data_IF_316643746300
#
_entry.id   IF_316643746300
#
_cell.length_a   1.000
_cell.length_b   1.000
_cell.length_c   1.000
_cell.angle_alpha   90.00
_cell.angle_beta   90.00
_cell.angle_gamma   90.00
#
_symmetry.space_group_name_H-M   'P 1'
#
loop_
_entity.id
_entity.type
_entity.pdbx_description
1 polymer ?
#
# COMPACT_ATOMS: atom_id res chain seq x y z
N UNK A 1 11.43 -3.28 -11.97
CA UNK A 1 10.66 -3.44 -10.99
C UNK A 1 11.57 -3.66 -9.56
N UNK A 2 11.72 -3.14 -8.50
CA UNK A 2 13.09 -3.49 -7.94
C UNK A 2 12.75 -4.26 -6.78
N UNK A 3 13.44 -5.30 -5.54
CA UNK A 3 12.85 -5.50 -4.55
C UNK A 3 12.16 -4.62 -3.54
N UNK A 4 12.75 -3.69 -3.44
CA UNK A 4 11.67 -2.36 -2.69
C UNK A 4 10.50 -1.94 -3.08
N UNK A 5 10.39 -2.20 -4.39
CA UNK A 5 9.55 -2.23 -5.05
C UNK A 5 8.04 -3.60 -4.66
N UNK A 6 8.60 -4.10 -4.58
CA UNK A 6 7.61 -5.49 -4.16
C UNK A 6 7.39 -5.74 -3.22
N UNK A 7 8.40 -5.35 -2.03
CA UNK A 7 8.41 -5.44 -0.43
C UNK A 7 7.11 -4.07 -0.55
N UNK A 8 7.22 -3.14 -0.71
CA UNK A 8 6.29 -2.04 -0.48
C UNK A 8 5.20 -2.43 -1.06
N UNK A 9 4.52 -3.44 -2.07
CA UNK A 9 3.75 -3.54 -2.37
C UNK A 9 2.82 -4.64 -1.92
N UNK A 10 3.64 -5.92 -1.26
CA UNK A 10 3.43 -6.41 -0.82
C UNK A 10 2.89 -6.55 0.44
N UNK A 11 3.41 -5.16 1.32
CA UNK A 11 3.12 -4.77 2.60
C UNK A 11 1.77 -4.30 2.69
N UNK A 12 1.35 -3.44 1.38
CA UNK A 12 0.03 -2.42 0.97
C UNK A 12 -0.87 -3.56 1.45
N UNK A 13 -0.65 -4.71 -0.05
CA UNK A 13 -1.63 -5.76 -0.13
C UNK A 13 -2.64 -6.54 1.12
N UNK A 14 -1.35 -6.69 2.34
CA UNK A 14 -1.48 -7.50 3.52
C UNK A 14 -2.11 -6.05 4.69
N UNK A 15 -2.79 -5.01 4.08
CA UNK A 15 -2.95 -4.08 4.90
C UNK A 15 -1.83 -3.38 5.86
N UNK A 16 -0.79 -3.74 5.95
CA UNK A 16 0.44 -2.28 6.50
C UNK A 16 -0.09 -1.14 5.87
N UNK A 17 0.01 -0.45 6.88
CA UNK A 17 -0.24 1.16 6.98
C UNK A 17 0.63 1.87 5.83
N UNK A 18 0.23 2.86 4.92
CA UNK A 18 1.37 3.40 4.59
C UNK A 18 2.38 4.21 5.29
N UNK A 19 1.84 4.40 6.24
CA UNK A 19 3.49 4.89 7.35
C UNK A 19 4.45 4.27 7.69
N UNK A 20 4.09 2.74 8.58
CA UNK A 20 5.06 2.08 8.33
C UNK A 20 5.57 1.24 7.45
N UNK A 21 4.89 1.23 6.19
CA UNK A 21 5.77 1.07 4.64
C UNK A 21 6.91 2.63 4.13
N UNK A 22 6.32 3.73 4.86
CA UNK A 22 7.07 4.84 4.41
C UNK A 22 8.42 5.08 5.48
N UNK A 23 8.76 4.07 6.61
CA UNK A 23 9.39 4.18 7.49
C UNK A 23 10.21 3.42 7.57
N UNK A 24 9.98 1.92 6.80
CA UNK A 24 11.03 0.69 6.41
C UNK A 24 11.86 1.23 5.44
N UNK A 25 10.75 2.09 4.48
CA UNK A 25 11.35 2.36 2.85
C UNK A 25 12.57 3.23 3.42
N UNK A 26 12.78 4.18 4.60
CA UNK A 26 13.49 5.19 4.80
C UNK A 26 12.68 6.53 4.10
N UNK A 27 11.72 6.59 3.65
CA UNK A 27 10.99 7.67 3.04
C UNK A 27 10.60 9.07 4.60
N UNK A 28 11.37 10.14 3.83
CA UNK A 28 10.79 11.08 4.89
C UNK A 28 9.49 11.74 4.68
N UNK A 29 8.65 10.90 3.52
CA UNK A 29 7.52 11.50 3.65
C UNK A 29 6.32 10.47 3.08
N UNK A 30 4.90 10.58 3.25
CA UNK A 30 4.26 9.88 3.07
C UNK A 30 3.55 9.89 1.38
N UNK A 31 3.74 11.60 0.78
CA UNK A 31 3.91 11.18 -0.49
C UNK A 31 4.91 10.76 -1.39
N UNK A 32 6.01 10.33 -1.10
CA UNK A 32 7.07 9.71 -1.76
C UNK A 32 6.92 8.17 -1.32
N UNK A 33 5.81 7.52 -0.24
CA UNK A 33 5.64 6.08 -0.57
C UNK A 33 4.71 6.19 -1.03
N UNK A 34 3.52 7.12 -1.33
CA UNK A 34 2.16 7.19 -1.95
C UNK A 34 2.49 6.79 -3.19
N UNK A 35 3.64 7.73 -3.96
CA UNK A 35 3.87 7.00 -5.83
C UNK A 35 4.84 6.07 -5.57
N UNK A 36 5.29 5.70 -4.80
CA UNK A 36 5.93 4.33 -4.81
C UNK A 36 5.27 2.88 -4.44
N UNK A 37 3.93 3.19 -4.43
CA UNK A 37 2.55 2.57 -4.49
C UNK A 37 1.76 2.12 -4.97
N UNK A 38 1.57 1.28 -6.04
CA UNK A 38 0.64 0.71 -6.85
C UNK A 38 -0.96 1.06 -6.15
N UNK A 39 -1.57 1.85 -7.31
CA UNK A 39 -3.12 1.64 -6.47
C UNK A 39 -3.62 0.24 -6.55
N UNK A 40 -4.58 -0.29 -5.73
CA UNK A 40 -5.50 -1.33 -5.74
C UNK A 40 -6.23 -1.76 -6.96
N UNK A 41 -6.26 -3.23 -7.32
CA UNK A 41 -7.03 -3.36 -8.17
C UNK A 41 -8.42 -3.63 -7.96
N UNK A 42 -9.59 -3.41 -8.98
CA UNK A 42 -11.22 -2.91 -8.18
C UNK A 42 -11.44 -4.16 -7.33
N UNK A 43 -10.98 -5.56 -7.62
CA UNK A 43 -11.62 -6.58 -6.49
C UNK A 43 -11.58 -6.45 -5.64
N UNK A 44 -10.46 -5.73 -4.87
CA UNK A 44 -9.44 -5.73 -3.18
C UNK A 44 -10.77 -4.28 -2.97
N UNK A 45 -11.00 -3.17 -3.90
CA UNK A 45 -11.54 -2.18 -3.04
C UNK A 45 -13.07 -2.65 -3.51
N UNK A 46 -13.87 -3.47 -3.74
CA UNK A 46 -15.15 -3.99 -3.89
C UNK A 46 -15.23 -4.92 -3.09
N UNK A 47 -14.53 -5.88 -2.09
CA UNK A 47 -14.11 -6.44 -1.10
C UNK A 47 -13.76 -5.32 0.26
N UNK A 48 -13.57 -4.60 0.09
CA UNK A 48 -13.51 -3.50 1.25
C UNK A 48 -14.76 -2.79 1.57
N UNK A 49 -14.75 -2.46 0.23
CA UNK A 49 -16.37 -1.68 -0.04
C UNK A 49 -17.69 -3.03 0.69
N UNK A 50 -17.48 -3.80 0.63
CA UNK A 50 -18.60 -4.91 0.85
C UNK A 50 -18.42 -5.08 2.40
N UNK A 51 -17.58 -4.75 3.20
CA UNK A 51 -17.61 -5.17 4.49
C UNK A 51 -17.64 -3.81 5.42
N UNK A 52 -17.30 -2.90 4.63
CA UNK A 52 -17.72 -1.42 5.23
C UNK A 52 -19.06 -0.87 4.90
N UNK A 53 -19.79 -1.55 3.93
CA UNK A 53 -21.24 -1.10 3.91
C UNK A 53 -22.18 -2.44 4.49
N UNK A 54 -21.63 -3.27 4.74
CA UNK A 54 -22.85 -4.28 5.42
C UNK A 54 -22.61 -4.42 7.03
#
# INVERSE_FOLDING_TARGET
>A
YTIRHSWATIAKYMGISTAIISEGLGHNSLRTTEIYLKSFDNKVLDEANRLVVS
#
